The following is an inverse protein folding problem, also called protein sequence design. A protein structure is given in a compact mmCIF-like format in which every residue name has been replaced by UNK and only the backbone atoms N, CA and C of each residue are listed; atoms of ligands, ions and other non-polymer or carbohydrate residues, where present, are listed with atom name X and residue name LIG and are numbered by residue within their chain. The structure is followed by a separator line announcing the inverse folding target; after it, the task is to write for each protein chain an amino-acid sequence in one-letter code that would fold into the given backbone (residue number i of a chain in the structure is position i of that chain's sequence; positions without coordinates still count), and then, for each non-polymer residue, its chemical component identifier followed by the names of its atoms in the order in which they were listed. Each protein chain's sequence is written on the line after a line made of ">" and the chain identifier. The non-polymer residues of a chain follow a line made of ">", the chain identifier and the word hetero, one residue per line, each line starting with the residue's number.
data_IF_462983598343
#
_entry.id   IF_462983598343
#
_cell.length_a   1.000
_cell.length_b   1.000
_cell.length_c   1.000
_cell.angle_alpha   90.00
_cell.angle_beta   90.00
_cell.angle_gamma   90.00
#
_symmetry.space_group_name_H-M   'P 1'
#
loop_
_entity.id
_entity.type
_entity.pdbx_description
1 polymer ?
#
# COMPACT_ATOMS: atom_id res chain seq x y z
N UNK A 1 18.80 15.47 14.29
CA UNK A 1 18.26 14.53 14.92
C UNK A 1 19.56 13.12 14.20
N UNK A 2 19.87 12.36 15.21
CA UNK A 2 21.11 11.40 14.97
C UNK A 2 20.22 10.17 14.31
N UNK A 3 20.91 9.45 13.09
CA UNK A 3 20.42 8.41 13.23
C UNK A 3 20.58 7.53 13.94
N UNK A 4 19.38 6.52 14.19
CA UNK A 4 19.80 5.57 15.68
C UNK A 4 20.46 3.73 14.93
N UNK A 5 20.51 4.21 13.43
CA UNK A 5 21.10 2.90 12.99
C UNK A 5 22.19 3.20 12.15
N UNK A 6 23.05 1.88 12.20
CA UNK A 6 24.57 2.18 11.32
C UNK A 6 24.13 2.15 9.96
N UNK A 7 24.54 2.68 9.16
CA UNK A 7 24.57 2.75 7.93
C UNK A 7 24.24 1.60 7.18
N UNK A 8 25.30 0.52 7.42
CA UNK A 8 24.26 -1.33 7.27
C UNK A 8 23.42 -1.22 7.40
N UNK A 9 22.74 -1.42 8.75
CA UNK A 9 21.91 -1.68 9.12
C UNK A 9 20.24 -0.87 8.73
N UNK A 10 20.70 0.28 8.51
CA UNK A 10 19.16 1.23 7.46
C UNK A 10 19.36 0.70 6.11
N UNK A 11 20.89 0.29 5.61
CA UNK A 11 20.76 0.02 4.36
C UNK A 11 19.89 -1.33 4.01
N UNK A 12 20.30 -2.47 4.99
CA UNK A 12 19.42 -3.66 5.47
C UNK A 12 17.92 -3.51 5.93
N UNK A 13 17.61 -2.59 6.52
CA UNK A 13 16.35 -2.23 6.90
C UNK A 13 15.03 -1.77 5.71
N UNK A 14 15.90 -0.63 4.90
CA UNK A 14 15.14 0.09 3.85
C UNK A 14 14.74 -0.86 2.54
N UNK A 15 16.10 -1.67 2.05
CA UNK A 15 15.97 -2.87 1.43
C UNK A 15 14.48 -3.41 1.64
N UNK A 16 14.49 -4.32 2.78
CA UNK A 16 13.04 -4.89 3.54
C UNK A 16 11.77 -4.09 2.98
N UNK A 17 11.92 -3.11 2.98
CA UNK A 17 10.72 -1.97 2.89
C UNK A 17 9.96 -2.26 1.43
N UNK A 18 8.86 -2.97 1.26
CA UNK A 18 8.68 -3.30 0.03
C UNK A 18 7.59 -2.06 -0.67
N UNK A 19 7.34 -1.87 -1.66
CA UNK A 19 6.44 -0.97 -2.39
C UNK A 19 4.80 -1.35 -1.96
N UNK A 20 4.59 -2.52 -2.38
CA UNK A 20 3.40 -2.85 -2.14
C UNK A 20 2.67 -3.88 -1.13
N UNK A 21 1.58 -4.24 -1.11
CA UNK A 21 0.90 -5.39 -0.15
C UNK A 21 1.55 -5.01 1.52
N UNK A 22 2.11 -4.02 1.82
CA UNK A 22 2.45 -3.64 2.60
C UNK A 22 1.16 -4.06 4.02
N UNK A 23 1.83 -4.34 4.94
CA UNK A 23 0.98 -4.38 6.59
C UNK A 23 -0.42 -3.76 6.59
N UNK A 24 -0.06 -2.38 6.75
CA UNK A 24 -1.58 -1.25 5.98
C UNK A 24 -2.06 -1.71 5.11
N UNK A 25 -1.27 -1.80 3.93
CA UNK A 25 -2.52 -1.73 2.45
C UNK A 25 -3.53 -3.25 3.02
N UNK A 26 -2.81 -4.53 3.12
CA UNK A 26 -3.60 -5.58 3.65
C UNK A 26 -4.87 -5.49 4.27
N UNK A 27 -4.48 -4.69 5.86
CA UNK A 27 -5.63 -4.50 6.75
C UNK A 27 -6.69 -3.81 5.76
N UNK A 28 -6.33 -2.89 5.50
CA UNK A 28 -7.46 -2.17 4.84
C UNK A 28 -8.64 -3.11 3.75
N UNK A 29 -7.47 -3.49 2.94
CA UNK A 29 -7.81 -4.52 1.80
C UNK A 29 -9.20 -5.38 2.78
N UNK A 30 -8.40 -6.27 3.55
CA UNK A 30 -9.46 -7.31 4.27
C UNK A 30 -10.54 -6.58 4.51
N UNK A 31 -10.99 -5.51 5.52
CA UNK A 31 -11.63 -4.81 6.22
C UNK A 31 -12.52 -4.20 4.62
N UNK A 32 -12.59 -4.08 4.43
CA UNK A 32 -13.36 -3.30 2.99
C UNK A 32 -14.02 -4.01 2.17
N UNK A 33 -13.13 -5.71 2.09
CA UNK A 33 -13.95 -6.93 1.68
C UNK A 33 -14.66 -6.96 2.59
N UNK A 34 -14.35 -7.52 3.87
CA UNK A 34 -15.35 -7.61 5.16
C UNK A 34 -16.45 -6.90 4.86
N UNK A 35 -16.16 -5.62 4.67
CA UNK A 35 -17.68 -4.85 4.58
C UNK A 35 -18.43 -4.56 3.38
N UNK A 36 -18.35 -5.90 2.49
CA UNK A 36 -18.88 -6.01 0.90
C UNK A 36 -18.61 -5.05 0.15
N UNK A 37 -17.02 -4.08 0.02
CA UNK A 37 -16.82 -3.17 -1.15
C UNK A 37 -16.04 -3.83 -1.52
N UNK A 38 -16.37 -3.66 -3.33
CA UNK A 38 -15.68 -4.32 -4.06
C UNK A 38 -14.70 -3.28 -4.79
N UNK A 39 -13.24 -3.71 -4.75
CA UNK A 39 -12.18 -2.88 -5.42
C UNK A 39 -10.99 -3.20 -6.80
N UNK A 40 -10.62 -2.39 -7.36
CA UNK A 40 -9.54 -3.03 -7.69
C UNK A 40 -8.38 -2.22 -7.01
N UNK A 41 -7.44 -3.21 -7.85
CA UNK A 41 -6.11 -2.35 -7.01
C UNK A 41 -5.12 -2.33 -8.19
N UNK A 42 -3.98 -1.15 -7.89
CA UNK A 42 -2.99 -0.38 -8.65
C UNK A 42 -3.78 -0.27 -10.43
N UNK A 43 -5.03 0.49 -10.36
CA UNK A 43 -5.43 0.52 -11.90
C UNK A 43 -4.40 1.12 -12.62
N UNK A 44 -3.93 0.43 -13.57
CA UNK A 44 -2.54 1.32 -14.45
C UNK A 44 -3.15 2.23 -15.40
N UNK A 45 -4.68 2.35 -15.64
CA UNK A 45 -5.42 3.17 -16.42
C UNK A 45 -5.82 4.73 -16.12
N UNK A 46 -5.56 4.78 -14.71
CA UNK A 46 -5.73 5.78 -14.18
C UNK A 46 -4.27 6.85 -13.68
N UNK A 47 -4.39 8.34 -13.77
CA UNK A 47 -3.65 8.90 -13.49
C UNK A 47 -3.07 8.90 -11.90
N UNK A 48 -1.60 8.42 -12.04
CA UNK A 48 -1.27 8.52 -10.03
C UNK A 48 -1.03 6.97 -10.02
N UNK A 49 -2.19 6.06 -10.56
CA UNK A 49 -2.14 4.20 -10.29
C UNK A 49 -2.26 4.02 -8.57
N UNK A 50 -3.64 4.47 -8.60
CA UNK A 50 -3.98 4.67 -7.40
C UNK A 50 -3.83 2.92 -6.77
N UNK A 51 -3.61 3.28 -5.37
CA UNK A 51 -3.64 1.80 -4.86
C UNK A 51 -5.25 0.95 -4.61
N UNK A 52 -6.31 1.63 -4.65
CA UNK A 52 -7.86 1.22 -4.65
C UNK A 52 -8.59 1.84 -5.25
N UNK A 53 -9.20 1.09 -5.79
CA UNK A 53 -10.22 2.15 -7.33
C UNK A 53 -11.46 0.90 -6.94
N UNK A 54 -12.71 2.08 -6.77
CA UNK A 54 -14.15 1.64 -6.53
C UNK A 54 -14.83 1.76 -7.72
N UNK A 55 -14.38 1.25 -8.38
CA UNK A 55 -15.65 1.36 -10.16
C UNK A 55 -16.96 1.73 -9.76
N UNK A 56 -17.62 0.88 -9.16
CA UNK A 56 -19.33 1.01 -8.57
C UNK A 56 -19.71 2.02 -7.82
N UNK A 57 -18.59 2.59 -7.71
CA UNK A 57 -19.16 4.23 -6.63
C UNK A 57 -18.68 5.61 -7.01
N UNK A 58 -18.68 5.22 -8.45
CA UNK A 58 -18.24 6.25 -9.31
C UNK A 58 -19.15 7.71 -9.16
N UNK A 59 -18.54 8.42 -8.55
CA UNK A 59 -19.05 9.94 -7.89
C UNK A 59 -18.48 10.40 -9.30
#
# INVERSE_FOLDING_TARGET
>A
MADVHDKKTRSFNMSRIRSKDTTPEVLVRKFLFGKGFRYKLHDKTLPGKPDLVFPKYKT
#
